data_IF_486125765921
#
_entry.id   IF_486125765921
#
_cell.length_a   1.000
_cell.length_b   1.000
_cell.length_c   1.000
_cell.angle_alpha   90.00
_cell.angle_beta   90.00
_cell.angle_gamma   90.00
#
_symmetry.space_group_name_H-M   'P 1'
#
loop_
_entity.id
_entity.type
_entity.pdbx_description
1 polymer ?
#
# COMPACT_ATOMS: atom_id res chain seq x y z
N UNK A 1 2.87 -18.95 -31.05
CA UNK A 1 3.13 -17.69 -30.46
C UNK A 1 4.34 -17.83 -29.37
N UNK A 2 3.77 -18.64 -28.14
CA UNK A 2 4.10 -18.28 -27.09
C UNK A 2 5.75 -18.86 -27.09
N UNK A 3 6.52 -20.13 -28.06
CA UNK A 3 7.78 -19.75 -28.35
C UNK A 3 8.72 -19.07 -28.56
N UNK A 4 8.00 -18.59 -29.50
CA UNK A 4 8.91 -16.99 -30.40
C UNK A 4 8.75 -16.03 -29.33
N UNK A 5 8.03 -15.60 -28.14
CA UNK A 5 8.32 -14.68 -27.23
C UNK A 5 9.34 -14.98 -26.26
N UNK A 6 8.68 -16.73 -25.68
CA UNK A 6 9.95 -17.23 -24.85
C UNK A 6 11.38 -16.90 -25.46
N UNK A 7 11.83 -16.98 -26.72
CA UNK A 7 12.87 -17.16 -27.34
C UNK A 7 13.22 -15.53 -27.92
N UNK A 8 12.57 -14.62 -27.39
CA UNK A 8 12.75 -13.30 -28.02
C UNK A 8 13.26 -12.48 -26.74
N UNK A 9 12.31 -12.97 -25.57
CA UNK A 9 12.48 -13.14 -24.06
C UNK A 9 14.31 -13.12 -23.41
N UNK A 10 14.67 -14.51 -23.77
CA UNK A 10 15.75 -15.30 -23.66
C UNK A 10 16.77 -14.20 -24.28
N UNK A 11 16.69 -13.78 -25.46
CA UNK A 11 17.75 -13.17 -26.35
C UNK A 11 18.12 -11.65 -25.76
N UNK A 12 16.96 -11.08 -25.66
CA UNK A 12 16.51 -9.86 -25.15
C UNK A 12 17.50 -9.76 -23.95
N UNK A 13 17.20 -10.46 -22.74
CA UNK A 13 17.31 -10.50 -20.99
C UNK A 13 17.98 -11.47 -20.86
N UNK A 14 17.68 -12.59 -21.18
CA UNK A 14 18.56 -13.98 -21.05
C UNK A 14 20.06 -13.84 -21.08
N UNK A 15 20.45 -13.06 -22.15
CA UNK A 15 22.06 -13.27 -22.33
C UNK A 15 22.62 -11.90 -22.04
N UNK A 16 21.74 -11.20 -21.01
CA UNK A 16 22.93 -9.83 -20.11
C UNK A 16 23.46 -10.09 -18.94
N UNK A 17 24.81 -9.82 -18.94
CA UNK A 17 25.53 -10.40 -18.13
C UNK A 17 25.68 -9.45 -17.12
N UNK A 18 24.86 -8.02 -17.01
CA UNK A 18 25.45 -6.57 -15.98
C UNK A 18 23.97 -6.56 -15.14
N UNK A 19 24.29 -5.75 -13.99
CA UNK A 19 23.33 -5.72 -13.41
C UNK A 19 22.51 -4.51 -14.37
N UNK A 20 21.04 -4.22 -14.31
CA UNK A 20 20.82 -3.11 -14.68
C UNK A 20 19.61 -2.46 -13.98
N UNK A 21 18.76 -1.68 -13.76
CA UNK A 21 18.18 -0.73 -13.05
C UNK A 21 16.92 -0.19 -13.69
N UNK A 22 15.48 -1.19 -13.70
CA UNK A 22 14.24 -0.34 -13.88
C UNK A 22 13.84 0.52 -13.14
N UNK A 23 13.95 1.82 -13.70
CA UNK A 23 13.33 2.75 -12.59
C UNK A 23 11.32 2.63 -12.18
N UNK A 24 10.82 1.82 -13.78
CA UNK A 24 9.21 1.72 -13.31
C UNK A 24 9.24 0.56 -14.17
N UNK A 25 8.56 -0.53 -13.84
CA UNK A 25 7.99 -1.35 -14.33
C UNK A 25 5.87 -1.48 -14.26
N UNK A 26 5.61 -1.70 -15.39
CA UNK A 26 4.26 -1.71 -15.31
C UNK A 26 3.59 -3.36 -15.79
N UNK A 27 3.16 -4.00 -14.85
CA UNK A 27 2.76 -5.30 -15.65
C UNK A 27 1.15 -5.53 -15.63
N UNK A 28 1.05 -5.67 -16.89
CA UNK A 28 -0.60 -5.32 -17.54
C UNK A 28 -1.27 -6.35 -16.65
N UNK A 29 -2.77 -6.51 -17.29
CA UNK A 29 -3.65 -7.94 -17.45
C UNK A 29 -2.48 -9.15 -17.66
N UNK A 30 -1.42 -9.29 -18.72
CA UNK A 30 -0.61 -10.58 -18.95
C UNK A 30 0.46 -10.75 -18.23
N UNK A 31 0.90 -11.77 -17.52
CA UNK A 31 1.67 -12.23 -16.59
C UNK A 31 2.70 -12.82 -17.73
N UNK A 32 3.81 -11.61 -18.06
CA UNK A 32 5.01 -12.20 -18.26
C UNK A 32 6.11 -13.06 -17.18
N UNK A 33 6.39 -14.04 -17.88
CA UNK A 33 7.33 -15.09 -17.19
C UNK A 33 9.19 -14.47 -17.26
N UNK A 34 9.85 -13.92 -16.41
CA UNK A 34 10.95 -14.19 -16.15
C UNK A 34 12.16 -15.53 -16.83
N UNK A 35 12.67 -15.48 -17.22
CA UNK A 35 13.79 -16.59 -17.68
C UNK A 35 14.04 -16.99 -16.53
N UNK A 36 14.48 -18.39 -16.03
CA UNK A 36 14.62 -19.13 -14.95
C UNK A 36 16.68 -18.69 -14.43
N UNK A 37 17.46 -18.90 -15.68
CA UNK A 37 18.21 -18.65 -15.55
C UNK A 37 18.83 -16.98 -16.66
N UNK A 38 18.02 -16.42 -15.81
CA UNK A 38 18.27 -14.75 -16.40
C UNK A 38 18.47 -13.78 -15.38
N UNK A 39 19.43 -13.09 -15.46
CA UNK A 39 20.00 -12.25 -14.54
C UNK A 39 18.53 -10.89 -14.16
N UNK A 40 18.05 -11.19 -13.31
CA UNK A 40 17.07 -10.51 -12.40
C UNK A 40 17.69 -8.87 -12.50
N UNK A 41 16.66 -8.27 -12.91
CA UNK A 41 16.69 -5.98 -12.81
C UNK A 41 16.73 -6.00 -11.49
N UNK A 42 17.15 -5.24 -11.26
CA UNK A 42 16.89 -4.44 -9.77
C UNK A 42 15.79 -3.49 -10.64
N UNK A 43 14.76 -3.06 -9.51
CA UNK A 43 13.32 -2.42 -10.00
C UNK A 43 12.98 -1.32 -8.99
N UNK A 44 12.52 -0.24 -9.11
CA UNK A 44 12.33 0.72 -7.93
C UNK A 44 11.04 0.72 -7.94
N UNK A 45 9.63 0.89 -9.02
CA UNK A 45 8.82 1.62 -9.15
C UNK A 45 8.26 0.15 -9.81
N UNK A 46 6.92 -0.57 -9.27
CA UNK A 46 6.14 -1.77 -10.02
C UNK A 46 4.35 -1.35 -9.77
N UNK A 47 4.02 -1.44 -10.68
CA UNK A 47 2.58 -1.55 -11.33
C UNK A 47 2.21 -2.74 -11.78
N UNK A 48 0.98 -3.21 -10.93
CA UNK A 48 0.30 -4.51 -11.40
C UNK A 48 -0.86 -4.32 -11.68
N UNK A 49 -1.75 -3.53 -11.70
CA UNK A 49 -3.05 -3.09 -11.82
C UNK A 49 -3.65 -3.50 -11.07
N UNK A 50 -4.34 -4.61 -11.49
CA UNK A 50 -5.44 -5.49 -10.74
C UNK A 50 -4.56 -6.26 -9.68
N UNK A 51 -4.83 -6.42 -8.53
CA UNK A 51 -4.29 -7.30 -7.53
C UNK A 51 -4.40 -8.61 -8.17
N UNK A 52 -3.67 -9.32 -7.41
CA UNK A 52 -3.71 -10.91 -7.26
C UNK A 52 -2.59 -11.55 -7.14
N UNK A 53 -2.47 -12.43 -6.22
CA UNK A 53 -1.49 -13.55 -5.58
C UNK A 53 -0.70 -14.19 -6.82
N UNK A 54 -0.90 -14.54 -7.49
CA UNK A 54 -0.40 -14.68 -9.13
C UNK A 54 0.79 -13.28 -9.89
N UNK A 55 -0.07 -12.71 -9.89
CA UNK A 55 0.85 -11.28 -10.23
C UNK A 55 1.86 -11.05 -9.31
N UNK A 56 1.71 -10.80 -7.80
CA UNK A 56 2.87 -10.47 -6.72
C UNK A 56 3.36 -11.50 -7.24
N UNK A 57 3.68 -13.31 -7.21
CA UNK A 57 4.13 -14.21 -7.21
C UNK A 57 4.75 -13.72 -8.65
N UNK A 58 4.39 -13.64 -10.10
CA UNK A 58 5.12 -12.97 -11.08
C UNK A 58 6.31 -12.22 -10.54
N UNK A 59 5.74 -10.80 -10.03
CA UNK A 59 6.90 -9.62 -9.89
C UNK A 59 8.18 -10.14 -8.93
N UNK A 60 7.89 -11.13 -8.04
CA UNK A 60 8.80 -12.00 -7.45
C UNK A 60 9.81 -12.48 -7.80
N UNK A 61 9.03 -13.43 -9.35
CA UNK A 61 9.87 -13.88 -9.80
C UNK A 61 10.68 -13.53 -10.65
N UNK A 62 10.08 -12.05 -11.23
CA UNK A 62 11.29 -11.36 -12.11
C UNK A 62 11.94 -10.32 -11.67
N UNK A 63 11.96 -10.20 -10.14
CA UNK A 63 13.08 -9.09 -9.46
C UNK A 63 13.50 -9.77 -8.60
N UNK A 64 12.84 -11.06 -8.02
CA UNK A 64 13.58 -11.55 -6.85
C UNK A 64 12.94 -11.39 -5.54
N UNK A 65 13.00 -12.46 -4.39
CA UNK A 65 11.88 -12.17 -3.10
C UNK A 65 12.64 -11.06 -2.13
N UNK A 66 14.07 -10.70 -2.33
CA UNK A 66 14.74 -9.77 -1.24
C UNK A 66 14.68 -8.36 -1.68
N UNK A 67 14.25 -8.29 -3.07
CA UNK A 67 14.82 -6.68 -3.64
C UNK A 67 13.79 -5.63 -2.77
N UNK A 68 14.56 -4.68 -2.67
CA UNK A 68 13.19 -2.94 -1.56
C UNK A 68 13.13 -2.74 -2.67
N UNK A 69 11.63 -2.50 -3.05
CA UNK A 69 11.05 -1.55 -3.94
C UNK A 69 10.99 0.25 -3.13
N UNK A 70 11.08 0.84 -4.09
CA UNK A 70 10.58 2.40 -3.68
C UNK A 70 9.42 2.19 -3.70
N UNK A 71 8.28 1.67 -4.70
CA UNK A 71 7.23 1.70 -4.15
C UNK A 71 6.38 0.68 -5.12
N UNK A 72 5.10 -0.35 -4.70
CA UNK A 72 4.63 -1.08 -5.24
C UNK A 72 2.80 -0.53 -5.69
N UNK A 73 2.08 -0.67 -6.55
CA UNK A 73 1.43 0.05 -6.54
C UNK A 73 0.25 -1.09 -7.29
N UNK A 74 -0.80 -0.91 -7.21
CA UNK A 74 -2.05 -2.37 -6.97
C UNK A 74 -3.50 -1.10 -7.24
N UNK A 75 -4.44 -2.06 -7.55
CA UNK A 75 -5.85 -1.78 -7.81
C UNK A 75 -6.96 -2.75 -7.14
N UNK A 76 -8.09 -2.65 -7.06
CA UNK A 76 -9.21 -3.63 -6.82
C UNK A 76 -10.34 -3.35 -7.97
N UNK A 77 -10.49 -4.71 -8.74
CA UNK A 77 -11.65 -4.49 -9.02
C UNK A 77 -12.79 -5.47 -8.42
N UNK A 78 -12.32 -6.61 -7.82
CA UNK A 78 -13.33 -7.26 -7.36
C UNK A 78 -14.28 -6.36 -6.14
N UNK A 79 -15.45 -6.92 -6.12
CA UNK A 79 -16.35 -6.42 -5.33
C UNK A 79 -16.14 -7.65 -4.05
N UNK A 80 -15.02 -7.79 -3.72
CA UNK A 80 -14.85 -8.76 -2.74
C UNK A 80 -13.37 -9.46 -2.30
N UNK A 81 -12.48 -8.59 -2.47
CA UNK A 81 -10.86 -8.35 -2.09
C UNK A 81 -10.45 -8.80 -0.95
N UNK A 82 -9.98 -9.97 -1.03
CA UNK A 82 -9.33 -10.64 0.32
C UNK A 82 -7.57 -10.13 0.04
N UNK A 83 -7.04 -9.80 1.22
CA UNK A 83 -5.56 -9.24 1.17
C UNK A 83 -4.90 -10.56 1.74
N UNK A 84 -4.01 -11.55 1.10
CA UNK A 84 -3.04 -12.20 1.99
C UNK A 84 -1.86 -11.89 1.53
N UNK A 85 -1.07 -12.12 3.06
CA UNK A 85 0.36 -11.66 3.25
C UNK A 85 0.94 -12.08 1.88
N UNK A 86 2.03 -11.04 1.40
CA UNK A 86 3.14 -11.34 0.31
C UNK A 86 4.30 -10.94 0.87
N UNK A 87 5.28 -11.05 0.85
CA UNK A 87 6.86 -10.67 0.92
C UNK A 87 6.99 -9.55 0.33
N UNK A 88 6.34 -9.35 -0.59
CA UNK A 88 6.66 -7.58 -1.60
C UNK A 88 5.88 -6.59 -0.92
N UNK A 89 5.09 -6.38 -0.01
CA UNK A 89 4.14 -5.81 1.40
C UNK A 89 5.88 -4.86 1.82
N UNK A 90 6.11 -6.26 2.99
CA UNK A 90 7.53 -6.17 3.66
C UNK A 90 8.50 -5.32 2.97
N UNK A 91 8.46 -5.84 1.80
CA UNK A 91 10.02 -4.96 1.28
C UNK A 91 10.06 -3.92 0.22
N UNK A 92 8.43 -3.42 0.09
CA UNK A 92 8.21 -2.48 -0.34
C UNK A 92 8.04 -1.07 0.44
N UNK A 93 8.57 0.50 0.05
CA UNK A 93 8.81 1.48 1.07
C UNK A 93 7.46 1.67 0.85
N UNK A 94 6.80 1.94 -0.18
CA UNK A 94 5.39 2.56 0.08
C UNK A 94 4.90 1.61 -1.14
N UNK A 95 3.44 1.36 -0.27
CA UNK A 95 2.80 0.66 -1.05
C UNK A 95 1.45 1.86 -1.52
N UNK A 96 1.06 1.67 -2.62
CA UNK A 96 -0.03 2.34 -3.04
C UNK A 96 -1.69 1.84 -4.13
N UNK A 97 -2.18 1.39 -3.70
CA UNK A 97 -3.95 0.77 -3.48
C UNK A 97 -4.60 2.26 -3.76
N UNK A 98 -4.76 1.58 -4.79
CA UNK A 98 -6.50 2.55 -5.89
C UNK A 98 -7.34 1.56 -5.56
N UNK A 99 -8.52 2.04 -6.02
CA UNK A 99 -10.07 1.52 -6.09
C UNK A 99 -10.41 0.70 -4.77
N UNK A 100 -10.26 1.43 -4.43
CA UNK A 100 -10.45 -0.04 -2.59
C UNK A 100 -11.64 -0.02 -2.48
N UNK A 101 -12.85 -0.87 -2.33
CA UNK A 101 -13.98 -0.22 -1.97
C UNK A 101 -13.71 -0.04 0.27
N UNK A 102 -14.92 0.69 0.37
CA UNK A 102 -14.34 1.24 2.28
C UNK A 102 -14.56 -0.14 2.98
N UNK A 103 -15.75 -0.95 2.75
CA UNK A 103 -15.90 -1.91 3.50
C UNK A 103 -14.90 -3.15 3.96
N UNK A 104 -13.74 -3.00 2.81
CA UNK A 104 -12.42 -3.92 2.91
C UNK A 104 -11.28 -3.00 3.34
N UNK A 105 -11.49 -1.67 3.76
CA UNK A 105 -10.56 -1.04 4.62
C UNK A 105 -9.39 -2.10 5.47
N UNK A 106 -10.42 -3.10 5.97
CA UNK A 106 -9.25 -3.88 7.39
C UNK A 106 -8.88 -4.82 6.75
N UNK A 107 -8.87 -5.00 5.39
CA UNK A 107 -8.09 -6.07 4.68
C UNK A 107 -6.74 -5.80 4.57
N UNK A 108 -6.60 -4.07 4.77
CA UNK A 108 -5.29 -4.13 4.32
C UNK A 108 -4.42 -4.20 5.70
N UNK A 109 -5.27 -4.44 6.73
CA UNK A 109 -5.05 -4.05 8.38
C UNK A 109 -3.52 -5.01 8.41
N UNK A 110 -3.03 -6.30 7.61
CA UNK A 110 -2.24 -7.38 7.88
C UNK A 110 -1.37 -6.84 6.79
N UNK A 111 -1.30 -5.38 6.40
CA UNK A 111 -0.25 -5.06 5.85
C UNK A 111 1.15 -4.51 6.83
N UNK A 112 2.33 -4.99 6.38
CA UNK A 112 3.42 -4.60 7.61
C UNK A 112 4.37 -3.21 6.47
N UNK A 113 3.75 -2.94 5.43
CA UNK A 113 4.39 -1.53 4.17
C UNK A 113 4.42 -0.55 5.53
N UNK A 114 5.71 0.37 5.79
CA UNK A 114 5.56 1.46 6.60
C UNK A 114 4.39 2.83 5.85
N UNK A 115 4.58 3.33 4.88
CA UNK A 115 4.07 3.61 4.05
C UNK A 115 2.44 3.00 3.09
N UNK A 116 1.24 3.48 3.14
CA UNK A 116 0.53 3.04 2.28
C UNK A 116 -0.32 4.19 2.00
N UNK A 117 -0.52 4.50 0.73
CA UNK A 117 -1.19 5.13 0.09
C UNK A 117 -2.49 4.74 -0.43
N UNK A 118 -3.72 5.26 0.21
CA UNK A 118 -4.85 4.67 -0.15
C UNK A 118 -5.82 5.39 -1.31
N UNK A 119 -6.48 5.13 -2.43
CA UNK A 119 -7.76 5.98 -3.15
C UNK A 119 -8.91 4.90 -2.95
N UNK A 120 -9.75 5.66 -2.38
CA UNK A 120 -11.37 4.86 -2.05
C UNK A 120 -11.99 5.32 -3.08
N UNK A 121 -12.88 4.01 -3.76
CA UNK A 121 -13.75 3.91 -5.19
C UNK A 121 -15.20 5.00 -4.65
N UNK A 122 -15.28 5.17 -3.37
CA UNK A 122 -16.32 6.32 -2.88
C UNK A 122 -15.85 6.76 -1.79
N UNK A 123 -15.79 7.88 -1.74
CA UNK A 123 -14.76 8.70 -0.80
C UNK A 123 -16.01 9.41 0.71
N UNK A 124 -17.13 8.62 0.56
CA UNK A 124 -17.97 9.25 1.44
C UNK A 124 -17.90 8.20 2.76
N UNK A 125 -16.80 8.47 3.44
CA UNK A 125 -16.38 8.00 4.75
C UNK A 125 -16.38 8.97 6.05
N UNK A 126 -17.19 8.64 7.12
CA UNK A 126 -17.24 9.46 8.07
C UNK A 126 -15.98 9.28 8.78
N UNK A 127 -14.97 10.71 9.52
CA UNK A 127 -13.95 10.28 9.71
C UNK A 127 -14.26 9.41 11.14
N UNK A 128 -15.16 9.49 11.91
CA UNK A 128 -15.39 8.80 13.67
C UNK A 128 -15.67 7.56 13.05
N UNK A 129 -16.02 6.77 12.38
CA UNK A 129 -16.42 5.60 11.63
C UNK A 129 -14.83 4.49 11.16
N UNK A 130 -14.00 5.67 10.50
CA UNK A 130 -12.72 5.51 10.27
C UNK A 130 -11.81 4.88 11.64
N UNK A 131 -12.03 6.32 12.52
CA UNK A 131 -11.52 6.16 13.99
C UNK A 131 -11.77 4.77 14.67
N UNK A 132 -13.16 4.43 14.58
CA UNK A 132 -13.78 3.21 15.59
C UNK A 132 -12.91 1.45 14.89
N UNK A 133 -13.05 2.02 13.29
CA UNK A 133 -12.30 0.84 12.85
C UNK A 133 -10.71 0.75 13.09
N UNK A 134 -10.43 1.66 12.82
CA UNK A 134 -8.58 1.62 13.64
C UNK A 134 -8.48 1.13 14.86
N UNK A 135 -9.32 1.67 16.21
CA UNK A 135 -8.81 1.52 17.40
C UNK A 135 -9.26 0.19 17.54
N UNK A 136 -10.85 -0.34 17.43
CA UNK A 136 -11.12 -2.13 17.21
C UNK A 136 -9.89 -3.06 16.30
N UNK A 137 -9.20 -2.69 15.37
CA UNK A 137 -8.61 -3.91 14.56
C UNK A 137 -6.81 -3.66 15.31
N UNK A 138 -6.44 -2.80 15.60
CA UNK A 138 -5.45 -2.68 16.64
C UNK A 138 -4.06 -3.31 15.91
N UNK A 139 -3.66 -2.46 14.99
CA UNK A 139 -2.63 -1.62 14.29
C UNK A 139 -1.05 -1.76 14.19
N UNK A 140 0.15 -2.38 13.71
CA UNK A 140 1.25 -2.59 13.93
C UNK A 140 1.72 -1.02 13.92
N UNK A 141 2.57 -1.13 14.84
CA UNK A 141 2.86 0.38 15.15
C UNK A 141 4.08 0.38 14.35
N UNK A 142 4.58 2.14 13.80
CA UNK A 142 5.21 2.59 12.66
C UNK A 142 4.35 2.48 10.99
N UNK A 143 3.13 2.38 10.70
CA UNK A 143 2.34 2.34 9.92
C UNK A 143 1.70 3.67 9.75
N UNK A 144 2.05 4.33 8.14
CA UNK A 144 1.30 5.21 8.00
C UNK A 144 0.39 4.67 7.01
N UNK A 145 -0.82 5.60 7.23
CA UNK A 145 -1.98 5.63 6.16
C UNK A 145 -2.12 6.66 5.82
N UNK A 146 -2.13 7.47 4.22
CA UNK A 146 -2.80 8.30 3.33
C UNK A 146 -3.93 7.98 2.69
N UNK A 147 -4.71 8.78 3.13
CA UNK A 147 -6.55 8.78 2.45
C UNK A 147 -6.81 10.51 1.68
N UNK A 148 -6.67 10.21 0.66
CA UNK A 148 -7.49 11.45 -0.43
C UNK A 148 -8.45 11.82 0.33
N UNK A 149 -8.50 12.96 0.33
CA UNK A 149 -10.48 13.50 0.80
C UNK A 149 -10.24 15.12 -0.02
N UNK A 150 -11.00 15.03 -0.18
CA UNK A 150 -11.89 16.45 -1.10
C UNK A 150 -12.49 17.77 0.03
N UNK A 151 -12.54 16.90 1.19
CA UNK A 151 -13.00 17.96 2.62
C UNK A 151 -12.42 17.86 3.56
N UNK A 152 -11.82 18.60 4.29
CA UNK A 152 -11.72 18.37 5.76
C UNK A 152 -12.73 18.55 6.87
N UNK A 153 -12.89 17.71 7.64
CA UNK A 153 -13.88 17.79 8.55
C UNK A 153 -13.24 17.91 9.89
N UNK A 154 -13.91 19.11 10.89
CA UNK A 154 -13.36 19.51 12.38
C UNK A 154 -13.52 18.42 13.11
N UNK A 155 -11.80 17.87 13.21
CA UNK A 155 -11.64 16.78 14.25
C UNK A 155 -12.03 17.34 15.49
N UNK A 156 -11.92 18.62 15.77
CA UNK A 156 -12.17 18.90 17.43
C UNK A 156 -14.03 18.62 17.95
N UNK A 157 -14.60 18.79 17.29
CA UNK A 157 -15.83 18.18 17.10
C UNK A 157 -16.21 16.57 17.65
N UNK A 158 -14.91 15.60 17.05
CA UNK A 158 -15.39 14.13 17.39
C UNK A 158 -15.05 13.83 18.75
N UNK A 159 -15.95 13.10 19.29
CA UNK A 159 -16.32 12.60 20.96
C UNK A 159 -15.62 11.04 21.12
N UNK A 160 -14.85 10.65 21.34
CA UNK A 160 -14.64 9.33 21.31
C UNK A 160 -14.08 9.53 22.90
N UNK A 161 -14.42 7.91 23.26
CA UNK A 161 -13.77 7.79 25.04
C UNK A 161 -11.95 7.62 25.15
N UNK A 162 -11.18 7.61 23.83
CA UNK A 162 -9.96 7.38 23.94
C UNK A 162 -9.08 8.94 23.47
N UNK A 163 -9.72 9.24 23.20
CA UNK A 163 -9.03 11.13 22.63
C UNK A 163 -8.11 11.55 24.10
N UNK A 164 -6.94 11.71 23.35
CA UNK A 164 -6.10 12.47 24.41
C UNK A 164 -5.69 13.97 23.96
N UNK A 165 -5.78 14.05 22.83
CA UNK A 165 -6.01 15.51 21.96
C UNK A 165 -6.36 16.19 20.82
N UNK A 166 -7.05 17.17 20.59
CA UNK A 166 -7.48 17.28 19.59
C UNK A 166 -7.96 18.66 19.07
N UNK A 167 -7.65 18.86 17.71
CA UNK A 167 -7.54 20.32 17.19
C UNK A 167 -8.45 20.22 16.04
N UNK A 168 -9.00 21.30 14.91
CA UNK A 168 -9.31 20.89 13.68
C UNK A 168 -8.91 19.89 12.88
N UNK A 169 -8.00 20.02 12.72
CA UNK A 169 -6.74 19.40 11.77
C UNK A 169 -6.07 18.09 12.33
N UNK A 170 -6.69 17.92 13.60
CA UNK A 170 -5.82 16.64 14.26
C UNK A 170 -6.25 15.94 15.37
N UNK A 171 -6.59 14.78 15.72
CA UNK A 171 -6.24 14.04 16.63
C UNK A 171 -5.96 13.19 17.20
N UNK A 172 -5.98 12.82 18.08
CA UNK A 172 -4.77 11.68 18.74
C UNK A 172 -5.46 10.65 20.02
N UNK A 173 -5.70 9.55 19.98
CA UNK A 173 -6.52 8.57 20.57
C UNK A 173 -5.57 7.76 20.85
N UNK A 174 -5.86 7.27 22.14
CA UNK A 174 -4.76 5.91 22.30
C UNK A 174 -5.34 4.80 22.05
N UNK A 175 -4.68 3.82 21.88
CA UNK A 175 -4.31 2.56 21.34
C UNK A 175 -4.20 1.74 22.16
N UNK A 176 -4.54 0.76 23.27
CA UNK A 176 -4.05 0.45 24.09
C UNK A 176 -3.34 0.99 25.12
N UNK A 177 -2.45 0.23 25.90
CA UNK A 177 -1.72 1.05 26.58
C UNK A 177 0.11 1.07 25.83
N UNK A 178 0.33 0.50 25.27
CA UNK A 178 1.66 1.21 24.12
C UNK A 178 1.68 2.09 23.04
N UNK A 179 0.53 2.27 22.64
CA UNK A 179 0.44 3.10 21.39
C UNK A 179 -0.51 4.36 21.32
N UNK A 180 -0.51 5.28 20.61
CA UNK A 180 -1.64 6.58 19.81
C UNK A 180 -1.60 6.65 18.28
N UNK A 181 -2.72 6.43 18.37
CA UNK A 181 -3.45 6.50 16.88
C UNK A 181 -3.50 8.35 16.40
N UNK A 182 -2.72 8.70 15.68
CA UNK A 182 -2.55 9.72 14.74
C UNK A 182 -3.90 10.14 13.88
N UNK A 183 -4.47 11.10 13.59
CA UNK A 183 -5.56 11.10 12.30
C UNK A 183 -4.59 12.62 12.44
N UNK A 184 -4.37 13.01 10.99
CA UNK A 184 -4.77 14.08 10.56
C UNK A 184 -4.39 14.71 9.18
N UNK A 185 -4.95 15.82 8.91
CA UNK A 185 -5.16 16.92 8.06
C UNK A 185 -4.17 16.76 7.72
N UNK A 186 -3.00 16.33 5.56
CA UNK A 186 -1.96 17.55 5.27
C UNK A 186 -2.29 17.45 4.23
N UNK A 187 -1.35 18.52 3.29
CA UNK A 187 -1.54 19.15 2.16
C UNK A 187 -0.20 18.51 1.30
N UNK A 188 -0.76 18.14 0.27
CA UNK A 188 0.34 17.42 -0.59
C UNK A 188 0.04 17.93 -2.09
N UNK A 189 1.02 18.41 -3.25
CA UNK A 189 0.21 18.49 -4.30
C UNK A 189 -0.95 19.16 -4.93
N UNK A 190 -1.05 19.91 -4.11
CA UNK A 190 -2.54 20.94 -4.34
C UNK A 190 -3.79 19.44 -3.51
N UNK A 191 -3.58 18.73 -2.53
CA UNK A 191 -4.58 17.72 -2.37
C UNK A 191 -4.44 17.51 -0.93
N UNK A 192 -5.25 17.70 -0.43
CA UNK A 192 -5.43 17.46 0.87
C UNK A 192 -5.62 15.40 1.22
N UNK A 193 -4.84 15.46 2.46
CA UNK A 193 -5.31 14.14 2.65
C UNK A 193 -5.26 13.64 4.15
N UNK A 194 -6.17 12.77 4.70
CA UNK A 194 -6.47 12.24 6.45
C UNK A 194 -5.41 11.45 5.94
N UNK A 195 -4.15 11.93 6.79
CA UNK A 195 -3.11 10.81 7.34
C UNK A 195 -3.48 10.01 8.53
N UNK A 196 -3.27 8.72 9.14
CA UNK A 196 -3.36 8.13 9.96
C UNK A 196 -2.02 7.14 10.14
N UNK A 197 -1.63 7.74 11.51
CA UNK A 197 -0.37 7.08 11.94
C UNK A 197 -0.73 6.45 13.41
N UNK A 198 -0.02 5.09 13.59
CA UNK A 198 -0.14 4.35 14.52
C UNK A 198 1.47 4.45 15.41
N UNK A 199 1.77 5.43 15.94
CA UNK A 199 3.23 5.99 17.36
C UNK A 199 3.53 5.04 18.30
N UNK A 200 4.42 4.55 18.46
CA UNK A 200 4.20 3.99 19.97
C UNK A 200 4.24 5.47 21.42
N UNK A 201 3.15 5.04 22.49
CA UNK A 201 3.19 5.64 23.49
C UNK A 201 4.53 6.24 24.31
N UNK A 202 5.15 7.53 24.11
CA UNK A 202 5.96 8.20 24.73
C UNK A 202 5.75 7.84 26.11
N UNK A 203 7.00 7.07 26.84
CA UNK A 203 6.96 7.43 28.15
C UNK A 203 7.49 8.22 28.89
#
# INVERSE_FOLDING_TARGET
MYQLMRRLLTVLFGNRNGEWTIENINLGTDVLRWPVNGWKPTVRNVKIYEYSQVKLNAVHSIIGVSVSLTSLKMSFLILDPKITYHPLFKTSQHLIVSSIPWRYLSNLFSIQTHKVSLTIRSPYFVVENLIDTWIEKRRPIGVCFSLPTNSKEDLARISHPEVLQRSTDCIKLKMGDEAVIVFRYTEANRKTYLTIETIPKTK
#
